data_IF_846238974320
#
_entry.id   IF_846238974320
#
_cell.length_a   1.000
_cell.length_b   1.000
_cell.length_c   1.000
_cell.angle_alpha   90.00
_cell.angle_beta   90.00
_cell.angle_gamma   90.00
#
_symmetry.space_group_name_H-M   'P 1'
#
loop_
_entity.id
_entity.type
_entity.pdbx_description
1 polymer ?
#
# COMPACT_ATOMS: atom_id res chain seq x y z
N UNK A 1 -8.76 7.87 -0.27
CA UNK A 1 -8.94 7.22 -0.94
C UNK A 1 -9.80 5.18 -1.59
N UNK A 2 -10.18 5.49 -2.86
CA UNK A 2 -11.59 4.60 -2.90
C UNK A 2 -10.24 3.13 -3.18
N UNK A 3 -9.67 2.69 -1.93
CA UNK A 3 -9.13 0.98 -1.70
C UNK A 3 -9.65 0.08 -0.51
N UNK A 4 -10.04 -0.59 -1.28
CA UNK A 4 -10.74 -1.92 -0.21
C UNK A 4 -12.45 -1.77 0.11
N UNK A 5 -13.12 -2.50 0.63
CA UNK A 5 -14.49 -2.53 0.92
C UNK A 5 -14.84 -1.82 2.82
N UNK A 6 -15.47 -0.90 2.51
CA UNK A 6 -15.30 -0.16 4.20
C UNK A 6 -16.79 -0.58 4.05
N UNK A 7 -17.90 -0.92 3.46
CA UNK A 7 -19.44 -1.25 3.35
C UNK A 7 -19.89 -0.19 2.50
N UNK A 8 -21.02 0.62 3.23
CA UNK A 8 -21.59 1.07 1.55
C UNK A 8 -21.41 2.51 1.30
N UNK A 9 -20.53 3.35 1.24
CA UNK A 9 -19.81 4.37 1.16
C UNK A 9 -19.19 4.24 -0.48
N UNK A 10 -19.55 5.29 -0.96
CA UNK A 10 -19.33 5.36 -2.27
C UNK A 10 -18.09 6.18 -2.19
N UNK A 11 -16.68 5.69 -2.28
CA UNK A 11 -15.82 6.62 -1.88
C UNK A 11 -15.08 7.05 -3.90
N UNK A 12 -15.76 7.02 -4.59
CA UNK A 12 -15.37 7.43 -5.93
C UNK A 12 -15.64 8.61 -6.02
N UNK A 13 -16.79 9.35 -5.32
CA UNK A 13 -17.17 10.38 -5.23
C UNK A 13 -16.30 11.03 -4.58
N UNK A 14 -15.64 11.07 -3.50
CA UNK A 14 -14.48 11.56 -2.36
C UNK A 14 -13.43 11.47 -3.17
N UNK A 15 -12.85 10.99 -4.44
CA UNK A 15 -11.50 10.74 -4.66
C UNK A 15 -10.79 12.05 -5.35
N UNK A 16 -10.17 12.56 -4.36
CA UNK A 16 -9.16 14.03 -5.01
C UNK A 16 -7.82 12.97 -5.33
N UNK A 17 -7.22 13.83 -6.47
CA UNK A 17 -6.11 13.40 -6.71
C UNK A 17 -5.44 14.10 -5.44
N UNK A 18 -3.96 13.21 -5.32
CA UNK A 18 -2.78 14.04 -4.62
C UNK A 18 -1.79 14.94 -5.32
N UNK A 19 -2.21 14.83 -6.70
CA UNK A 19 -1.54 15.95 -8.04
C UNK A 19 -2.02 17.18 -8.43
N UNK A 20 -3.58 17.00 -7.76
CA UNK A 20 -4.51 18.59 -8.14
C UNK A 20 -4.02 18.94 -6.63
N UNK A 21 -4.24 18.12 -5.19
CA UNK A 21 -4.13 18.96 -4.17
C UNK A 21 -2.50 19.95 -4.34
N UNK A 22 -2.15 18.78 -4.48
CA UNK A 22 -0.31 19.68 -4.52
C UNK A 22 -0.14 21.18 -5.82
N UNK A 23 -1.16 20.84 -6.81
CA UNK A 23 -1.34 22.42 -7.70
C UNK A 23 -1.99 23.29 -6.91
N UNK A 24 -3.20 23.02 -6.26
CA UNK A 24 -3.55 23.95 -5.18
C UNK A 24 -3.23 24.34 -4.13
N UNK A 25 -1.88 23.36 -3.38
CA UNK A 25 -0.80 24.44 -2.33
C UNK A 25 -0.05 25.38 -3.19
N UNK A 26 0.47 25.08 -4.74
CA UNK A 26 0.80 25.55 -5.34
C UNK A 26 0.55 27.44 -6.01
N UNK A 27 -0.30 27.06 -5.60
CA UNK A 27 -1.14 28.55 -6.04
C UNK A 27 -1.49 29.41 -4.59
N UNK A 28 -1.20 28.48 -3.36
CA UNK A 28 -0.94 29.65 -2.16
C UNK A 28 0.45 29.47 -1.55
N UNK A 29 1.30 28.87 -2.33
CA UNK A 29 2.68 28.43 -1.24
C UNK A 29 3.54 28.24 -2.42
N UNK A 30 4.56 28.65 -2.28
CA UNK A 30 6.01 28.47 -2.74
C UNK A 30 6.17 26.67 -2.41
N UNK A 31 6.34 26.10 -3.00
CA UNK A 31 6.37 24.54 -2.86
C UNK A 31 7.89 23.89 -3.52
N UNK A 32 8.67 24.02 -2.45
CA UNK A 32 10.12 22.85 -3.24
C UNK A 32 10.33 21.66 -2.50
N UNK A 33 10.60 20.74 -3.55
CA UNK A 33 10.88 19.61 -3.74
C UNK A 33 11.81 19.07 -2.46
N UNK A 34 11.70 18.14 -1.74
CA UNK A 34 12.81 17.77 -0.31
C UNK A 34 13.25 16.35 -1.00
N UNK A 35 14.83 16.27 -1.07
CA UNK A 35 15.19 14.38 -1.18
C UNK A 35 15.10 13.57 -0.26
N UNK A 36 15.10 14.22 0.97
CA UNK A 36 14.75 13.49 2.17
C UNK A 36 13.56 12.41 1.89
N UNK A 37 13.97 11.49 2.43
CA UNK A 37 13.35 10.23 2.87
C UNK A 37 13.32 9.49 4.20
N UNK A 38 11.95 8.87 4.40
CA UNK A 38 11.74 8.42 5.36
C UNK A 38 11.84 7.05 5.87
N UNK A 39 12.34 6.01 4.53
CA UNK A 39 12.20 5.03 4.63
C UNK A 39 11.05 4.24 4.53
N UNK A 40 10.12 4.95 3.84
CA UNK A 40 8.64 4.75 3.65
C UNK A 40 8.42 5.73 2.19
N UNK A 41 7.10 5.22 1.75
CA UNK A 41 6.54 5.66 0.08
C UNK A 41 5.89 7.29 0.22
N UNK A 42 6.66 8.44 1.15
CA UNK A 42 6.27 9.49 1.36
C UNK A 42 7.37 10.24 -0.03
N UNK A 43 6.52 11.20 -0.23
CA UNK A 43 7.53 12.23 -0.98
C UNK A 43 7.34 13.27 -0.35
N UNK A 44 8.51 14.19 0.22
CA UNK A 44 8.31 15.21 1.00
C UNK A 44 8.01 16.54 0.40
N UNK A 45 7.92 17.67 0.36
CA UNK A 45 7.97 18.94 -0.10
C UNK A 45 7.73 19.71 0.92
N UNK A 46 8.38 21.11 0.72
CA UNK A 46 8.32 22.06 1.70
C UNK A 46 7.65 23.50 1.64
N UNK A 47 6.76 23.61 2.44
CA UNK A 47 5.88 25.00 2.17
C UNK A 47 7.03 26.36 2.05
N UNK A 48 7.61 26.59 1.90
CA UNK A 48 8.25 28.07 2.30
C UNK A 48 8.26 28.81 3.28
N UNK A 49 6.52 29.78 2.76
CA UNK A 49 6.00 30.51 3.99
C UNK A 49 5.97 30.13 5.28
N UNK A 50 5.94 28.86 5.52
CA UNK A 50 5.39 28.45 6.81
C UNK A 50 6.61 27.47 7.37
N UNK A 51 7.63 27.15 6.23
CA UNK A 51 8.51 25.93 6.84
C UNK A 51 8.21 24.75 6.86
N UNK A 52 6.70 24.39 6.59
CA UNK A 52 6.05 23.02 7.14
C UNK A 52 6.47 22.08 5.45
N UNK A 53 7.01 20.59 6.43
CA UNK A 53 7.05 20.03 5.83
C UNK A 53 5.57 19.10 5.73
N UNK A 54 5.54 18.67 3.80
CA UNK A 54 4.17 18.07 3.94
C UNK A 54 4.85 16.51 3.01
N UNK A 55 4.25 15.64 3.52
CA UNK A 55 4.40 14.33 3.13
C UNK A 55 3.38 13.92 1.54
N UNK A 56 3.64 13.53 0.51
CA UNK A 56 2.49 13.09 0.00
C UNK A 56 2.81 10.86 -0.15
N UNK A 57 2.01 10.42 -0.33
CA UNK A 57 1.78 9.06 -0.15
C UNK A 57 0.93 9.04 -1.85
N UNK A 58 1.36 8.20 -2.69
CA UNK A 58 1.10 8.49 -4.27
C UNK A 58 0.76 7.32 -4.87
N UNK A 59 0.16 6.43 -3.79
CA UNK A 59 -0.05 4.46 -4.42
C UNK A 59 -1.07 4.68 -6.11
N UNK A 60 -1.52 5.47 -6.38
CA UNK A 60 -1.96 5.35 -7.67
C UNK A 60 -1.81 6.30 -8.82
N UNK A 61 -1.10 7.22 -8.56
CA UNK A 61 -0.42 8.19 -9.51
C UNK A 61 0.93 8.03 -9.73
N UNK A 62 1.70 7.54 -8.99
CA UNK A 62 3.15 7.41 -9.10
C UNK A 62 3.45 6.24 -8.15
N UNK A 63 3.31 4.90 -8.98
CA UNK A 63 3.28 3.73 -8.65
C UNK A 63 4.85 3.77 -7.97
N UNK A 64 5.03 3.05 -6.67
CA UNK A 64 5.64 2.78 -6.10
C UNK A 64 6.33 1.49 -5.38
N UNK A 65 5.89 0.30 -6.32
CA UNK A 65 5.29 -0.96 -6.07
C UNK A 65 6.88 -1.43 -6.30
N UNK A 66 8.17 -1.11 -6.92
CA UNK A 66 9.04 -2.09 -7.57
C UNK A 66 9.88 -1.65 -6.24
N UNK A 67 9.63 -0.28 -5.36
CA UNK A 67 10.59 0.09 -4.30
C UNK A 67 9.69 -0.51 -2.78
N UNK A 68 8.42 -0.98 -3.12
CA UNK A 68 8.33 -1.05 -1.73
C UNK A 68 8.53 -2.43 -1.11
N UNK A 69 8.72 -2.28 0.48
CA UNK A 69 9.26 -3.46 1.04
C UNK A 69 8.69 -3.57 1.84
N UNK A 70 7.24 -3.48 1.92
CA UNK A 70 5.66 -3.97 2.60
C UNK A 70 4.99 -5.42 2.64
N UNK A 71 5.31 -6.23 3.54
CA UNK A 71 4.03 -7.21 3.61
C UNK A 71 2.80 -6.74 4.81
N UNK A 72 1.99 -7.67 4.35
CA UNK A 72 1.20 -8.04 5.65
C UNK A 72 0.39 -9.35 6.02
N UNK A 73 0.91 -9.23 7.63
CA UNK A 73 0.45 -10.80 8.37
C UNK A 73 -0.87 -10.34 8.76
N UNK A 74 -1.72 -11.04 8.15
CA UNK A 74 -3.11 -11.60 9.26
C UNK A 74 -2.93 -12.28 10.19
N UNK A 75 -4.15 -12.01 11.52
CA UNK A 75 -3.82 -12.64 12.36
C UNK A 75 -3.93 -14.63 12.54
N UNK A 76 -4.69 -14.91 10.98
CA UNK A 76 -4.88 -16.08 10.47
C UNK A 76 -3.62 -16.67 9.96
N UNK A 77 -2.37 -16.02 10.22
CA UNK A 77 -1.01 -16.53 9.32
C UNK A 77 -0.91 -16.42 7.92
N UNK A 78 -1.84 -15.80 7.39
CA UNK A 78 -1.67 -15.54 6.01
C UNK A 78 -1.02 -14.43 5.50
N UNK A 79 0.65 -14.62 4.85
CA UNK A 79 1.09 -13.52 4.69
C UNK A 79 1.15 -12.72 3.01
N UNK A 80 0.44 -11.63 2.64
CA UNK A 80 0.17 -11.27 1.76
C UNK A 80 1.44 -10.02 1.45
N UNK A 81 1.97 -10.09 -0.33
CA UNK A 81 2.68 -9.52 -0.23
C UNK A 81 2.18 -8.13 -0.95
N UNK A 82 1.38 -7.67 -1.46
CA UNK A 82 0.54 -6.75 -2.02
C UNK A 82 -0.77 -6.28 -1.03
N UNK A 83 -0.98 -5.20 -1.02
CA UNK A 83 -2.24 -4.58 -0.76
C UNK A 83 -3.54 -4.44 -1.88
N UNK A 84 -2.61 -4.71 -3.14
CA UNK A 84 -3.69 -4.58 -4.16
C UNK A 84 -3.67 -6.01 -4.74
N UNK A 85 -3.29 -7.60 -4.43
CA UNK A 85 -3.49 -8.82 -4.86
C UNK A 85 -3.67 -9.79 -3.50
N UNK A 86 -4.50 -10.47 -4.39
CA UNK A 86 -5.02 -11.86 -3.91
C UNK A 86 -3.74 -12.96 -3.43
N UNK A 87 -2.59 -12.71 -3.99
CA UNK A 87 -1.76 -13.69 -3.72
C UNK A 87 -0.48 -13.55 -2.37
N UNK A 88 -1.04 -14.92 -1.65
CA UNK A 88 -0.82 -15.21 -0.41
C UNK A 88 -0.26 -16.52 -0.06
N UNK A 89 1.16 -16.40 1.13
CA UNK A 89 1.79 -17.05 1.65
C UNK A 89 1.04 -17.64 3.30
N UNK A 90 0.47 -19.00 3.20
CA UNK A 90 0.42 -19.79 4.57
C UNK A 90 1.70 -19.72 5.02
N UNK A 91 1.58 -19.23 6.24
CA UNK A 91 2.72 -19.03 7.30
C UNK A 91 1.99 -19.77 8.84
N UNK A 92 1.53 -20.22 8.48
CA UNK A 92 0.75 -20.68 9.85
C UNK A 92 0.99 -22.26 9.80
N UNK A 93 1.22 -23.54 8.98
CA UNK A 93 1.07 -24.58 8.36
C UNK A 93 2.61 -25.19 9.06
N UNK A 94 3.37 -24.26 7.97
CA UNK A 94 5.02 -24.43 8.26
C UNK A 94 5.29 -24.15 10.47
N UNK A 95 4.63 -22.77 10.74
CA UNK A 95 4.64 -22.82 12.16
C UNK A 95 4.14 -24.05 12.98
N UNK A 96 3.45 -24.62 12.68
CA UNK A 96 2.75 -25.94 13.21
C UNK A 96 3.27 -27.07 13.31
N UNK A 97 4.09 -27.81 12.09
CA UNK A 97 4.33 -28.76 11.38
C UNK A 97 5.54 -28.78 12.10
N UNK A 98 6.51 -27.93 12.10
CA UNK A 98 7.80 -27.92 12.56
C UNK A 98 7.68 -27.85 14.30
N UNK A 99 8.81 -28.73 14.58
CA UNK A 99 9.68 -29.42 15.52
C UNK A 99 10.49 -27.65 16.48
N UNK A 100 11.55 -28.07 16.85
CA UNK A 100 12.23 -27.08 17.13
C UNK A 100 13.24 -26.27 16.56
N UNK A 101 12.94 -26.49 14.81
CA UNK A 101 13.33 -25.98 13.65
C UNK A 101 12.88 -24.60 12.91
N UNK A 102 12.91 -23.50 12.57
CA UNK A 102 12.18 -22.54 12.10
C UNK A 102 12.21 -22.45 10.40
N UNK A 103 13.42 -23.34 9.96
CA UNK A 103 13.69 -23.58 8.48
C UNK A 103 12.74 -23.48 7.31
N UNK A 104 11.55 -24.40 8.11
CA UNK A 104 10.68 -24.08 7.06
C UNK A 104 9.26 -23.15 6.95
N UNK A 105 9.27 -22.20 8.01
CA UNK A 105 8.90 -21.14 8.24
C UNK A 105 9.84 -20.27 7.22
N UNK A 106 11.39 -20.05 7.46
CA UNK A 106 11.87 -19.48 6.97
C UNK A 106 12.30 -19.46 5.28
N UNK A 107 11.76 -20.56 4.64
CA UNK A 107 11.93 -21.03 3.50
C UNK A 107 10.49 -20.36 3.18
N UNK A 108 9.73 -20.65 3.61
CA UNK A 108 8.10 -19.94 3.62
C UNK A 108 8.04 -18.55 3.08
N UNK A 109 8.45 -17.92 3.73
CA UNK A 109 8.57 -16.36 3.88
C UNK A 109 9.37 -15.94 2.89
N UNK A 110 10.47 -16.56 2.74
CA UNK A 110 12.00 -16.22 1.32
C UNK A 110 10.80 -16.31 0.41
N UNK A 111 10.27 -17.82 -0.40
CA UNK A 111 9.54 -18.27 -1.49
C UNK A 111 8.35 -16.72 -1.59
N UNK A 112 7.55 -16.08 -0.55
CA UNK A 112 6.43 -15.50 -0.94
C UNK A 112 7.58 -14.66 -1.15
N UNK A 113 8.50 -13.77 -0.20
CA UNK A 113 8.69 -12.57 -0.56
C UNK A 113 9.19 -12.29 -2.40
N UNK A 114 9.94 -13.60 -2.72
CA UNK A 114 10.35 -13.69 -4.07
C UNK A 114 9.16 -13.32 -5.22
N UNK A 115 8.09 -13.81 -4.76
CA UNK A 115 6.87 -13.30 -5.92
C UNK A 115 6.23 -12.35 -5.30
N UNK A 116 6.77 -11.48 -4.68
CA UNK A 116 6.10 -10.23 -4.62
C UNK A 116 6.57 -9.38 -5.81
N UNK A 117 4.45 -8.97 -6.57
CA UNK A 117 4.94 -8.25 -7.64
C UNK A 117 5.12 -6.58 -7.45
N UNK A 118 5.58 -6.31 -8.57
CA UNK A 118 6.31 -5.06 -8.91
C UNK A 118 5.10 -4.23 -9.34
N UNK A 119 3.70 -4.17 -9.15
CA UNK A 119 3.08 -3.05 -9.25
C UNK A 119 2.10 -4.27 -8.59
N UNK A 120 0.26 -3.06 -8.61
CA UNK A 120 -0.79 -3.87 -8.30
C UNK A 120 -1.73 -3.89 -9.19
N UNK A 121 -2.98 -4.46 -9.18
CA UNK A 121 -3.66 -4.25 -9.96
C UNK A 121 -4.97 -3.37 -9.82
N UNK A 122 -5.05 -2.09 -9.25
CA UNK A 122 -6.15 -1.54 -8.76
C UNK A 122 -6.48 -1.04 -9.77
N UNK A 123 -7.74 -1.33 -10.76
CA UNK A 123 -8.58 -0.65 -11.43
C UNK A 123 -9.25 0.53 -11.43
N UNK A 124 -9.30 1.74 -11.83
CA UNK A 124 -10.47 2.51 -11.54
C UNK A 124 -11.04 3.29 -12.04
N UNK A 125 -10.64 2.68 -13.15
CA UNK A 125 -12.01 3.15 -14.24
C UNK A 125 -12.99 2.36 -15.08
N UNK A 126 -13.04 0.97 -13.85
CA UNK A 126 -14.29 0.50 -13.81
C UNK A 126 -14.96 0.68 -12.88
N UNK A 127 -16.73 1.26 -13.17
CA UNK A 127 -17.47 1.17 -11.95
C UNK A 127 -17.93 0.17 -11.84
N UNK A 128 -17.06 -0.20 -10.33
CA UNK A 128 -17.72 -0.70 -9.49
C UNK A 128 -18.73 -2.54 -9.83
N UNK A 129 -18.18 -3.37 -10.44
CA UNK A 129 -18.82 -4.54 -10.19
C UNK A 129 -17.75 -5.77 -9.80
N UNK A 130 -16.67 -5.89 -10.69
CA UNK A 130 -15.55 -6.63 -10.52
C UNK A 130 -14.40 -6.74 -10.41
N UNK A 131 -13.81 -5.45 -9.67
CA UNK A 131 -12.36 -5.28 -10.25
C UNK A 131 -11.53 -4.55 -8.28
N UNK A 132 -12.54 -4.79 -7.75
CA UNK A 132 -11.89 -4.18 -6.40
C UNK A 132 -11.88 -5.90 -5.74
N UNK A 133 -10.52 -5.39 -4.76
CA UNK A 133 -10.24 -6.61 -3.88
C UNK A 133 -11.91 -7.13 -2.96
N UNK A 134 -11.75 -8.28 -3.17
CA UNK A 134 -13.44 -8.84 -2.47
C UNK A 134 -12.31 -8.30 -0.63
N UNK A 135 -11.38 -8.50 -0.43
CA UNK A 135 -10.94 -8.38 1.11
C UNK A 135 -11.29 -7.18 1.71
N UNK A 136 -12.41 -6.98 2.92
CA UNK A 136 -12.23 -5.85 3.56
C UNK A 136 -10.73 -5.37 4.07
N UNK A 137 -10.38 -4.16 4.16
CA UNK A 137 -9.31 -3.57 4.61
C UNK A 137 -8.79 -4.30 6.06
N UNK A 138 -9.75 -4.24 7.31
CA UNK A 138 -9.42 -5.10 7.84
C UNK A 138 -8.80 -6.06 8.45
N UNK A 139 -9.25 -7.20 7.18
CA UNK A 139 -8.97 -8.64 7.34
C UNK A 139 -7.23 -8.64 6.83
N UNK A 140 -6.64 -7.62 6.47
CA UNK A 140 -5.05 -7.53 5.92
C UNK A 140 -4.15 -6.68 6.95
N UNK A 141 -4.91 -6.17 7.90
CA UNK A 141 -4.40 -4.85 9.31
C UNK A 141 -4.07 -3.63 8.48
N UNK A 142 -4.82 -2.50 8.71
CA UNK A 142 -4.49 -1.62 7.97
C UNK A 142 -4.32 -0.14 9.15
#
# INVERSE_FOLDING_TARGET
MPMGDLGNENRIDQYWSLKDLRSQLREHYTVTDLLERSGGPARYVRLEETGQKVGFITPLTHNFCESCNRVRLTCTGELYMCLGQEDMADLRTPMREIGEDDTMLKQAILSAIERKPKGHDFDYSRQRADGQMSRHMSHTGG
#
